data_IF_706450345041
#
_entry.id   IF_706450345041
#
_cell.length_a   1.000
_cell.length_b   1.000
_cell.length_c   1.000
_cell.angle_alpha   90.00
_cell.angle_beta   90.00
_cell.angle_gamma   90.00
#
_symmetry.space_group_name_H-M   'P 1'
#
loop_
_entity.id
_entity.type
_entity.pdbx_description
1 polymer ?
#
# COMPACT_ATOMS: atom_id res chain seq x y z
N UNK A 1 31.00 4.62 7.47
CA UNK A 1 30.56 4.76 6.37
C UNK A 1 29.90 5.02 6.91
N UNK A 2 29.78 5.19 7.38
CA UNK A 2 28.81 5.11 6.74
C UNK A 2 28.12 4.58 5.91
N UNK A 3 28.23 3.96 5.62
CA UNK A 3 28.03 4.16 4.27
C UNK A 3 26.54 3.22 4.55
N UNK A 4 26.64 2.31 5.04
CA UNK A 4 24.70 1.88 5.39
C UNK A 4 23.91 3.27 5.42
N UNK A 5 24.24 4.16 6.12
CA UNK A 5 23.58 4.90 6.42
C UNK A 5 23.27 5.57 5.35
N UNK A 6 24.48 5.47 4.45
CA UNK A 6 24.19 6.72 3.00
C UNK A 6 23.31 5.75 1.98
N UNK A 7 22.87 4.62 2.47
CA UNK A 7 21.74 3.75 1.89
C UNK A 7 20.79 4.10 1.66
N UNK A 8 20.52 3.68 3.17
CA UNK A 8 18.73 4.47 3.97
C UNK A 8 18.69 5.71 3.37
N UNK A 9 19.46 7.14 3.48
CA UNK A 9 19.30 8.37 2.98
C UNK A 9 18.61 8.06 1.73
N UNK A 10 19.04 7.09 1.00
CA UNK A 10 18.44 7.09 -0.89
C UNK A 10 17.15 6.46 -1.25
N UNK A 11 16.65 6.31 0.42
CA UNK A 11 15.47 6.05 0.33
C UNK A 11 14.26 6.53 1.11
N UNK A 12 14.16 8.25 0.54
CA UNK A 12 13.30 8.78 1.01
C UNK A 12 11.90 8.65 1.28
N UNK A 13 10.43 8.03 1.65
CA UNK A 13 9.60 7.75 1.11
C UNK A 13 8.52 9.13 0.69
N UNK A 14 8.23 8.69 -0.38
CA UNK A 14 7.06 9.77 -1.31
C UNK A 14 5.83 9.71 -0.78
N UNK A 15 5.82 8.62 0.75
CA UNK A 15 3.83 8.34 1.19
C UNK A 15 4.21 8.63 3.35
N UNK A 16 3.26 8.78 3.64
CA UNK A 16 3.63 8.61 5.26
C UNK A 16 2.81 7.45 5.75
N UNK A 17 2.93 6.64 6.34
CA UNK A 17 2.86 5.42 6.93
C UNK A 17 1.20 5.90 7.86
N UNK A 18 0.19 4.97 7.37
CA UNK A 18 -0.84 5.07 8.36
C UNK A 18 -0.30 4.41 9.87
N UNK A 19 -0.79 4.57 11.51
CA UNK A 19 -0.45 4.25 12.42
C UNK A 19 -1.86 4.05 13.34
N UNK A 20 -2.19 4.92 13.16
CA UNK A 20 -3.65 5.33 14.45
C UNK A 20 -5.12 4.23 13.37
N UNK A 21 -5.41 3.35 14.82
CA UNK A 21 -6.35 2.90 14.56
C UNK A 21 -7.57 3.67 13.94
N UNK A 22 -8.18 4.92 14.77
CA UNK A 22 -8.45 5.70 14.07
C UNK A 22 -8.75 5.71 12.61
N UNK A 23 -7.76 6.28 12.30
CA UNK A 23 -7.59 6.16 10.14
C UNK A 23 -7.76 4.95 9.50
N UNK A 24 -7.51 3.75 10.44
CA UNK A 24 -7.99 2.63 9.42
C UNK A 24 -9.09 2.13 9.75
N UNK A 25 -9.68 2.51 10.78
CA UNK A 25 -10.90 2.43 11.09
C UNK A 25 -12.29 3.21 9.84
N UNK A 26 -11.54 4.05 10.23
CA UNK A 26 -12.01 5.54 9.29
C UNK A 26 -12.14 5.22 7.38
N UNK A 27 -10.88 4.83 7.00
CA UNK A 27 -10.86 3.83 5.93
C UNK A 27 -12.19 3.49 5.24
N UNK A 28 -11.91 1.96 6.50
CA UNK A 28 -12.72 0.76 5.98
C UNK A 28 -14.12 0.99 6.58
N UNK A 29 -14.33 2.21 6.84
CA UNK A 29 -15.88 2.27 6.79
C UNK A 29 -16.24 3.87 5.62
N UNK A 30 -15.53 4.14 5.17
CA UNK A 30 -15.72 5.68 4.26
C UNK A 30 -14.96 5.31 2.54
N UNK A 31 -13.83 4.67 2.64
CA UNK A 31 -13.19 4.21 1.95
C UNK A 31 -13.55 3.57 1.02
N UNK A 32 -13.36 4.46 -0.40
CA UNK A 32 -13.73 3.09 -1.48
C UNK A 32 -13.18 2.00 -1.51
N UNK A 33 -13.74 0.82 -1.72
CA UNK A 33 -12.97 -0.55 -1.50
C UNK A 33 -12.98 -1.54 -2.67
N UNK A 34 -11.62 -1.80 -3.38
CA UNK A 34 -11.50 -2.89 -4.86
C UNK A 34 -11.10 -4.43 -3.61
N UNK A 35 -11.47 -5.55 -4.59
CA UNK A 35 -10.93 -6.56 -3.86
C UNK A 35 -10.62 -7.24 -5.05
N UNK A 36 -9.25 -8.37 -5.10
CA UNK A 36 -9.02 -8.78 -5.73
C UNK A 36 -8.48 -10.11 -5.02
N UNK A 37 -7.57 -11.23 -5.96
CA UNK A 37 -7.18 -12.41 -5.50
C UNK A 37 -5.98 -11.91 -4.74
N UNK A 38 -5.12 -11.07 -4.58
CA UNK A 38 -3.81 -10.46 -4.18
C UNK A 38 -4.15 -9.62 -2.76
N UNK A 39 -4.99 -8.48 -2.85
CA UNK A 39 -5.24 -7.76 -1.62
C UNK A 39 -6.72 -7.06 -1.34
N UNK A 40 -7.00 -6.69 -0.29
CA UNK A 40 -8.17 -5.93 -0.66
C UNK A 40 -8.21 -4.01 -0.12
N UNK A 41 -8.39 -3.20 -1.29
CA UNK A 41 -7.51 -1.93 -0.89
C UNK A 41 -8.92 -0.64 -0.54
N UNK A 42 -8.62 -0.50 0.21
CA UNK A 42 -9.70 1.04 0.76
C UNK A 42 -8.94 1.89 0.43
N UNK A 43 -9.31 3.23 -0.72
CA UNK A 43 -8.95 4.52 -0.76
C UNK A 43 -9.41 5.31 -0.25
N UNK A 44 -8.76 6.25 -0.20
CA UNK A 44 -9.66 7.70 -0.23
C UNK A 44 -9.32 9.29 -0.97
N UNK A 45 -10.01 9.76 -1.07
CA UNK A 45 -9.13 11.60 -1.32
C UNK A 45 -9.16 12.03 -0.14
N UNK A 46 -7.66 12.68 -0.21
CA UNK A 46 -7.75 13.75 0.98
C UNK A 46 -6.96 14.75 0.17
N UNK A 47 -6.62 15.85 1.16
CA UNK A 47 -6.63 17.63 1.24
C UNK A 47 -5.01 17.51 1.01
N UNK A 48 -4.61 17.81 0.00
CA UNK A 48 -2.74 17.47 -0.13
C UNK A 48 -2.45 16.70 1.04
N UNK A 49 -1.32 17.68 1.09
CA UNK A 49 0.02 16.83 1.88
C UNK A 49 0.71 15.24 1.12
N UNK A 50 0.95 14.37 2.03
CA UNK A 50 0.99 13.33 0.74
C UNK A 50 0.17 11.79 1.04
N UNK A 51 0.38 11.23 0.25
CA UNK A 51 -0.29 10.07 -0.39
C UNK A 51 0.19 8.93 1.21
N UNK A 52 -0.92 8.39 1.83
CA UNK A 52 -0.71 7.79 3.09
C UNK A 52 -0.70 6.10 2.96
N UNK A 53 -0.32 5.78 3.68
CA UNK A 53 -0.39 3.88 3.30
C UNK A 53 -0.25 3.49 4.67
N UNK A 54 -1.16 2.43 4.68
CA UNK A 54 -1.78 1.72 5.77
C UNK A 54 -1.89 0.38 5.07
N UNK A 55 -0.66 -0.78 6.11
CA UNK A 55 -0.88 -2.45 5.04
C UNK A 55 -1.74 -3.35 6.49
N UNK A 56 -2.25 -3.98 6.55
CA UNK A 56 -2.71 -5.03 7.44
C UNK A 56 -2.38 -6.40 6.90
N UNK A 57 -2.25 -7.25 8.13
CA UNK A 57 -1.77 -8.65 7.65
C UNK A 57 -2.06 -8.78 8.89
N UNK A 58 -3.43 -9.83 8.50
CA UNK A 58 -4.16 -10.25 10.06
C UNK A 58 -3.62 -11.86 9.99
N UNK A 59 -3.79 -12.70 11.31
CA UNK A 59 -3.77 -14.08 11.65
C UNK A 59 -4.05 -14.99 10.45
N UNK A 60 -5.16 -14.56 9.56
CA UNK A 60 -5.69 -15.29 8.58
C UNK A 60 -4.40 -15.73 7.26
N UNK A 61 -3.14 -14.90 7.12
CA UNK A 61 -2.34 -15.06 6.46
C UNK A 61 -1.37 -16.18 6.80
N UNK A 62 -1.61 -16.25 8.09
CA UNK A 62 -0.18 -17.66 8.35
C UNK A 62 0.71 -17.18 9.73
N UNK A 63 1.64 -17.51 9.96
CA UNK A 63 2.95 -17.25 10.65
C UNK A 63 3.24 -15.76 10.70
N UNK A 64 4.57 -15.36 11.33
CA UNK A 64 4.89 -14.56 11.99
C UNK A 64 5.54 -14.13 10.44
N UNK A 65 6.44 -15.12 9.74
CA UNK A 65 6.72 -14.86 8.50
C UNK A 65 6.14 -14.89 7.34
N UNK A 66 5.60 -15.48 6.94
CA UNK A 66 4.05 -14.81 6.19
C UNK A 66 3.46 -13.67 6.37
N UNK A 67 3.38 -13.17 7.41
CA UNK A 67 2.76 -12.35 8.13
C UNK A 67 3.66 -10.34 7.00
N UNK A 68 4.92 -11.03 7.61
CA UNK A 68 5.88 -9.80 7.19
C UNK A 68 6.16 -10.02 5.90
N UNK A 69 6.19 -10.97 5.26
CA UNK A 69 6.45 -11.21 3.79
C UNK A 69 5.02 -10.49 2.92
N UNK A 70 4.38 -10.75 3.81
CA UNK A 70 2.64 -9.94 2.52
C UNK A 70 3.13 -8.43 2.88
N UNK A 71 3.35 -7.79 3.86
CA UNK A 71 3.47 -6.40 4.25
C UNK A 71 4.95 -5.75 3.26
N UNK A 72 5.64 -7.08 3.17
CA UNK A 72 6.78 -6.23 2.43
C UNK A 72 6.57 -6.55 1.28
N UNK A 73 5.94 -7.21 0.54
CA UNK A 73 5.95 -7.91 -0.86
C UNK A 73 4.80 -6.17 -1.12
N UNK A 74 3.36 -5.92 -0.23
CA UNK A 74 3.02 -4.90 -0.60
C UNK A 74 3.77 -3.41 -0.44
N UNK A 75 4.03 -3.50 0.33
CA UNK A 75 5.05 -2.35 0.51
C UNK A 75 5.89 -1.92 -0.32
N UNK A 76 6.46 -3.07 -1.28
CA UNK A 76 7.41 -2.61 -2.76
C UNK A 76 6.32 -2.68 -3.52
N UNK A 77 5.36 -3.37 -3.77
CA UNK A 77 4.64 -2.86 -5.05
C UNK A 77 4.39 -1.78 -5.14
N UNK A 78 3.83 -1.00 -3.99
CA UNK A 78 3.47 0.69 -4.06
C UNK A 78 4.48 1.54 -4.45
N UNK A 79 5.71 1.24 -3.43
CA UNK A 79 6.75 2.05 -3.55
C UNK A 79 6.79 2.31 -5.72
N UNK A 80 6.79 1.44 -6.27
CA UNK A 80 7.07 1.30 -7.66
C UNK A 80 5.56 1.88 -8.35
N UNK A 81 4.20 1.67 -7.74
CA UNK A 81 3.01 2.22 -8.17
C UNK A 81 2.82 3.67 -7.67
N UNK A 82 3.31 3.76 -6.68
CA UNK A 82 3.39 5.30 -6.50
C UNK A 82 4.20 6.40 -7.58
N UNK A 83 5.04 6.23 -7.92
CA UNK A 83 5.33 7.32 -9.36
C UNK A 83 3.97 7.01 -10.30
N UNK A 84 3.17 6.24 -10.59
CA UNK A 84 2.68 6.08 -12.13
C UNK A 84 1.11 6.79 -11.25
N UNK A 85 1.03 6.47 -10.25
CA UNK A 85 -0.15 7.18 -9.49
C UNK A 85 0.05 8.83 -9.59
N UNK A 86 1.16 9.45 -9.20
CA UNK A 86 1.07 10.97 -9.45
C UNK A 86 1.35 11.08 -10.62
N UNK A 87 1.32 10.04 -11.72
CA UNK A 87 1.36 10.92 -13.22
C UNK A 87 -0.25 11.01 -13.79
N UNK A 88 -1.00 9.92 -13.04
CA UNK A 88 -2.34 10.11 -13.47
C UNK A 88 -3.08 11.22 -12.35
N UNK A 89 -2.77 11.65 -11.65
CA UNK A 89 -3.85 12.39 -10.56
C UNK A 89 -2.53 13.23 -9.73
N UNK A 90 -3.39 14.41 -9.65
CA UNK A 90 -2.61 15.54 -8.78
C UNK A 90 -3.17 15.25 -7.45
N UNK A 91 -4.24 14.47 -7.01
CA UNK A 91 -5.06 14.45 -5.71
C UNK A 91 -4.34 13.32 -5.45
N UNK A 92 -4.11 13.12 -3.67
CA UNK A 92 -3.55 12.85 -2.62
C UNK A 92 -4.58 12.02 -2.29
N UNK A 93 -3.82 10.51 -1.52
CA UNK A 93 -4.96 9.33 -1.18
C UNK A 93 -4.44 9.12 -0.25
N UNK A 94 -5.63 8.54 0.93
CA UNK A 94 -5.01 7.49 2.28
C UNK A 94 -5.44 6.06 1.75
N UNK A 95 -4.50 5.32 1.29
CA UNK A 95 -4.73 3.95 0.95
C UNK A 95 -4.76 3.27 2.48
N UNK A 96 -5.53 1.66 2.43
CA UNK A 96 -5.04 0.54 3.11
C UNK A 96 -5.25 -0.57 2.36
N UNK A 97 -3.78 -1.50 2.56
CA UNK A 97 -4.49 -2.60 1.85
C UNK A 97 -4.37 -3.73 2.59
N UNK A 98 -5.29 -4.62 2.66
CA UNK A 98 -5.38 -5.52 3.25
C UNK A 98 -5.17 -7.02 2.82
N UNK A 99 -3.93 -7.55 3.42
CA UNK A 99 -3.31 -8.58 2.83
C UNK A 99 -4.58 -10.06 2.65
N UNK A 100 -4.25 -10.67 1.50
CA UNK A 100 -5.16 -12.08 1.65
C UNK A 100 -4.15 -13.61 1.75
N UNK A 101 -4.48 -14.44 2.21
CA UNK A 101 -4.11 -15.54 2.16
C UNK A 101 -2.75 -15.86 1.16
N UNK A 102 -3.08 -15.68 -0.32
CA UNK A 102 -2.52 -15.71 -1.30
C UNK A 102 -1.25 -14.68 -1.63
N UNK A 103 -1.49 -13.71 -0.65
CA UNK A 103 -0.67 -12.53 -0.62
C UNK A 103 0.62 -13.01 -0.95
N UNK A 104 1.37 -13.89 0.48
CA UNK A 104 2.46 -14.02 0.52
C UNK A 104 3.66 -14.82 -0.41
N UNK A 105 2.55 -15.55 -1.33
CA UNK A 105 2.69 -16.47 -2.37
C UNK A 105 3.12 -15.53 -3.78
N UNK A 106 2.84 -13.98 -3.86
CA UNK A 106 2.70 -13.50 -4.85
C UNK A 106 4.05 -12.69 -5.27
N UNK A 107 4.53 -12.72 -6.68
CA UNK A 107 5.81 -11.40 -6.47
C UNK A 107 5.04 -10.36 -6.57
N UNK A 108 6.02 -9.66 -6.36
CA UNK A 108 6.05 -7.57 -6.25
C UNK A 108 4.94 -7.20 -7.59
N UNK A 109 5.62 -7.63 -8.71
CA UNK A 109 5.29 -7.72 -10.18
C UNK A 109 3.95 -7.89 -10.44
N UNK A 110 3.55 -9.29 -10.08
CA UNK A 110 1.84 -9.22 -9.76
C UNK A 110 0.81 -8.16 -9.05
N UNK A 111 1.14 -8.04 -8.07
CA UNK A 111 0.47 -6.81 -7.05
C UNK A 111 0.91 -5.57 -7.71
N UNK A 112 1.91 -5.44 -8.30
CA UNK A 112 1.76 -3.71 -8.64
C UNK A 112 0.98 -4.17 -10.14
N UNK A 113 0.88 -4.66 -10.64
CA UNK A 113 -0.34 -5.50 -11.72
C UNK A 113 -1.61 -4.82 -11.44
N UNK A 114 -2.22 -5.55 -10.18
CA UNK A 114 -3.02 -5.97 -9.84
C UNK A 114 -3.44 -4.01 -9.25
N UNK A 115 -2.63 -3.08 -8.72
CA UNK A 115 -2.78 -1.90 -8.28
C UNK A 115 -3.13 -1.05 -9.38
N UNK A 116 -2.60 -1.14 -10.52
CA UNK A 116 -2.49 -0.23 -11.94
C UNK A 116 -4.40 -0.67 -12.23
N UNK A 117 -4.16 -1.97 -12.16
CA UNK A 117 -5.34 -1.99 -12.73
C UNK A 117 -7.07 -2.09 -12.10
N UNK A 118 -6.79 -1.97 -10.91
CA UNK A 118 -7.83 -1.86 -9.84
C UNK A 118 -8.00 -0.03 -9.38
N UNK A 119 -6.38 -0.02 -8.92
CA UNK A 119 -6.74 1.67 -8.55
C UNK A 119 -7.23 3.06 -9.67
N UNK A 120 -5.83 2.56 -10.54
CA UNK A 120 -5.73 3.71 -11.57
C UNK A 120 -7.21 3.87 -11.97
N UNK A 121 -8.48 3.27 -12.32
CA UNK A 121 -9.83 3.65 -13.07
C UNK A 121 -10.48 4.11 -11.81
N UNK A 122 -10.01 4.10 -10.78
CA UNK A 122 -11.07 4.65 -9.83
C UNK A 122 -10.12 5.78 -9.33
N UNK A 123 -9.25 6.38 -10.06
CA UNK A 123 -8.47 7.76 -9.42
C UNK A 123 -9.85 9.10 -10.11
N UNK A 124 -9.77 9.94 -9.10
CA UNK A 124 -10.40 11.10 -8.95
C UNK A 124 -9.71 11.99 -9.64
#
# INVERSE_FOLDING_TARGET
MEVRKTGAKKYKKRYVVIKSNRDFSFLFKKGDSTVNHAFVCYMKPRRGGKNRLGIVSGKKIGNAVKRNRSRRVIREAFRLFEPTLKEQTDRRYDFVFVARAKTPALKTQQILSLMKKNILPKLQ
#
